data_IF_585353592831
#
_entry.id   IF_585353592831
#
_cell.length_a   1.000
_cell.length_b   1.000
_cell.length_c   1.000
_cell.angle_alpha   90.00
_cell.angle_beta   90.00
_cell.angle_gamma   90.00
#
_symmetry.space_group_name_H-M   'P 1'
#
loop_
_entity.id
_entity.type
_entity.pdbx_description
1 polymer ?
#
# COMPACT_ATOMS: atom_id res chain seq x y z
N UNK A 1 -10.28 -5.17 31.22
CA UNK A 1 -10.01 -3.41 31.64
C UNK A 1 -8.62 -3.01 30.89
N UNK A 2 -8.47 -2.53 30.12
CA UNK A 2 -7.29 -2.17 29.62
C UNK A 2 -7.32 -0.71 28.89
N UNK A 3 -6.68 0.17 29.92
CA UNK A 3 -6.85 1.55 29.84
C UNK A 3 -6.22 2.30 30.87
N UNK A 4 -5.09 2.41 31.15
CA UNK A 4 -4.11 3.25 31.29
C UNK A 4 -2.60 3.77 31.17
N UNK A 5 -2.03 3.70 29.87
CA UNK A 5 -0.78 3.98 29.16
C UNK A 5 -0.68 3.37 27.90
N UNK A 6 -1.68 4.02 27.13
CA UNK A 6 -1.81 4.98 25.82
C UNK A 6 -0.37 5.68 25.61
N UNK A 7 0.04 6.10 26.71
CA UNK A 7 1.61 7.82 26.74
C UNK A 7 2.31 7.08 26.26
N UNK A 8 3.19 6.01 26.42
CA UNK A 8 4.51 5.57 27.09
C UNK A 8 5.36 5.39 25.72
N UNK A 9 5.06 6.51 23.90
CA UNK A 9 5.54 6.94 23.11
C UNK A 9 5.79 5.42 22.42
N UNK A 10 7.53 6.03 21.83
CA UNK A 10 7.51 4.83 20.61
C UNK A 10 8.42 3.69 21.62
N UNK A 11 8.26 2.61 21.11
CA UNK A 11 9.02 1.07 21.41
C UNK A 11 10.72 1.27 21.32
N UNK A 12 11.31 1.43 22.27
CA UNK A 12 12.89 1.24 21.73
C UNK A 12 12.96 -0.14 21.64
N UNK A 13 14.82 0.30 21.43
CA UNK A 13 15.46 -1.34 20.90
C UNK A 13 15.19 -2.04 21.79
N UNK A 14 15.33 -1.78 23.38
CA UNK A 14 15.25 -2.94 24.35
C UNK A 14 14.28 -3.57 24.23
N UNK A 15 13.02 -2.31 24.24
CA UNK A 15 11.49 -3.07 24.45
C UNK A 15 11.30 -4.00 23.42
N UNK A 16 12.08 -3.64 22.10
CA UNK A 16 11.93 -4.42 21.06
C UNK A 16 12.36 -6.39 21.55
N UNK A 17 13.51 -6.11 22.36
CA UNK A 17 14.37 -7.25 22.54
C UNK A 17 13.75 -8.21 23.47
N UNK A 18 13.10 -7.42 24.97
CA UNK A 18 12.32 -7.98 25.42
C UNK A 18 10.70 -8.51 25.12
N UNK A 19 9.79 -8.12 24.55
CA UNK A 19 9.05 -8.24 23.72
C UNK A 19 9.21 -9.21 22.47
N UNK A 20 10.20 -9.57 22.09
CA UNK A 20 10.82 -11.07 21.44
C UNK A 20 10.78 -11.85 22.23
N UNK A 21 11.78 -11.24 23.63
CA UNK A 21 11.80 -12.83 24.49
C UNK A 21 10.16 -13.37 25.22
N UNK A 22 9.79 -12.58 25.11
CA UNK A 22 8.85 -12.69 26.33
C UNK A 22 7.51 -13.74 25.33
N UNK A 23 7.68 -13.05 23.99
CA UNK A 23 6.47 -14.13 23.01
C UNK A 23 7.37 -15.44 22.95
N UNK A 24 8.60 -15.52 23.11
CA UNK A 24 9.37 -16.69 22.82
C UNK A 24 8.58 -17.60 24.33
N UNK A 25 9.05 -16.90 25.12
CA UNK A 25 8.37 -17.24 26.50
C UNK A 25 6.77 -17.57 26.70
N UNK A 26 6.04 -17.25 26.51
CA UNK A 26 4.17 -17.27 26.61
C UNK A 26 3.86 -16.91 25.32
N UNK A 27 4.26 -17.08 24.19
CA UNK A 27 3.19 -17.74 23.09
C UNK A 27 2.89 -16.50 22.46
N UNK A 28 1.37 -16.29 22.34
CA UNK A 28 0.57 -15.05 21.86
C UNK A 28 -0.83 -14.82 23.08
N UNK A 29 -0.15 -14.78 24.23
CA UNK A 29 -0.66 -14.84 25.87
C UNK A 29 -0.38 -13.40 25.85
N UNK A 30 -0.78 -12.16 25.01
CA UNK A 30 -0.99 -10.37 24.84
C UNK A 30 -1.16 -9.99 26.38
N UNK A 31 -1.78 -10.39 27.15
CA UNK A 31 -2.02 -9.99 28.69
C UNK A 31 -1.19 -10.31 29.33
N UNK A 32 -0.35 -11.44 29.33
CA UNK A 32 0.77 -11.71 30.11
C UNK A 32 2.03 -10.92 29.45
N UNK A 33 2.22 -10.80 28.38
CA UNK A 33 3.22 -9.95 27.89
C UNK A 33 3.02 -8.09 28.55
N UNK A 34 1.96 -7.52 28.12
CA UNK A 34 1.78 -6.26 28.17
C UNK A 34 1.84 -5.89 30.03
N UNK A 35 1.29 -6.77 30.74
CA UNK A 35 1.86 -6.48 32.13
C UNK A 35 3.21 -6.51 32.45
N UNK A 36 3.96 -7.63 31.94
CA UNK A 36 5.40 -7.88 31.68
C UNK A 36 5.39 -6.23 31.17
N UNK A 37 5.57 -5.89 30.29
CA UNK A 37 6.14 -4.56 29.72
C UNK A 37 5.52 -3.56 29.94
N UNK A 38 4.82 -3.18 30.75
CA UNK A 38 3.77 -2.18 31.00
C UNK A 38 3.14 -1.19 30.29
N UNK A 39 2.99 -1.75 29.20
CA UNK A 39 2.19 -1.47 27.52
C UNK A 39 0.94 -1.89 27.32
N UNK A 40 0.09 -1.06 26.77
CA UNK A 40 -1.30 -1.99 26.41
C UNK A 40 -0.97 -2.82 25.93
N UNK A 41 -1.97 -3.93 25.71
CA UNK A 41 -1.97 -5.12 25.51
C UNK A 41 -2.17 -5.03 23.76
N UNK A 42 -2.92 -3.75 23.08
CA UNK A 42 -3.06 -3.45 21.81
C UNK A 42 -1.94 -2.75 21.49
N UNK A 43 -1.18 -1.78 21.90
CA UNK A 43 -0.07 -1.62 21.65
C UNK A 43 1.34 -2.83 21.31
N UNK A 44 1.56 -3.36 22.48
CA UNK A 44 2.22 -4.48 22.44
C UNK A 44 2.31 -5.52 21.46
N UNK A 45 0.89 -5.92 21.27
CA UNK A 45 0.34 -6.66 19.95
C UNK A 45 0.38 -6.00 18.37
N UNK A 46 0.52 -4.65 18.51
CA UNK A 46 0.65 -3.78 16.86
C UNK A 46 2.06 -3.69 16.84
N UNK A 47 2.57 -3.48 17.83
CA UNK A 47 4.30 -3.55 17.53
C UNK A 47 4.64 -5.24 16.99
N UNK A 48 4.33 -5.97 17.76
CA UNK A 48 5.13 -7.36 17.86
C UNK A 48 4.66 -7.87 16.24
N UNK A 49 3.56 -7.38 15.62
CA UNK A 49 2.90 -7.86 14.59
C UNK A 49 3.65 -6.88 13.42
N UNK A 50 4.35 -5.96 13.47
CA UNK A 50 5.65 -5.04 12.58
C UNK A 50 6.96 -5.69 12.81
N UNK A 51 7.12 -5.70 13.63
CA UNK A 51 8.41 -6.51 14.06
C UNK A 51 8.75 -7.16 13.00
N UNK A 52 10.57 -6.88 12.52
CA UNK A 52 10.95 -7.60 11.76
C UNK A 52 12.57 -8.45 12.54
N UNK A 53 13.35 -9.68 11.90
CA UNK A 53 14.15 -9.91 11.63
C UNK A 53 15.32 -9.09 11.33
N UNK A 54 15.39 -8.68 9.91
CA UNK A 54 15.99 -8.01 9.11
C UNK A 54 15.58 -6.63 8.69
N UNK A 55 15.91 -5.51 8.74
CA UNK A 55 16.11 -4.12 8.70
C UNK A 55 17.28 -4.15 7.76
N UNK A 56 16.50 -3.18 6.05
CA UNK A 56 17.04 -2.86 5.19
C UNK A 56 17.06 -3.34 3.84
N UNK A 57 17.41 -3.57 2.65
CA UNK A 57 16.88 -3.94 1.24
C UNK A 57 17.42 -5.30 1.35
N UNK A 58 15.94 -5.62 0.68
CA UNK A 58 15.19 -7.20 0.26
C UNK A 58 16.42 -7.97 -0.65
N UNK A 59 17.26 -8.46 -0.06
CA UNK A 59 18.13 -9.86 -0.89
C UNK A 59 17.25 -10.77 -2.35
N UNK A 60 18.22 -10.54 -2.97
CA UNK A 60 17.40 -11.51 -4.05
C UNK A 60 16.65 -13.12 -3.93
N UNK A 61 17.36 -13.30 -2.59
CA UNK A 61 16.61 -15.04 -2.19
C UNK A 61 15.38 -14.50 -1.58
N UNK A 62 15.65 -13.30 -0.62
CA UNK A 62 14.37 -13.39 0.06
C UNK A 62 13.21 -12.63 -0.87
N UNK A 63 13.38 -12.10 -1.87
CA UNK A 63 12.47 -11.46 -2.91
C UNK A 63 12.02 -12.86 -3.63
N UNK A 64 12.54 -13.64 -4.44
CA UNK A 64 12.54 -15.22 -4.74
C UNK A 64 11.38 -16.30 -4.36
N UNK A 65 11.67 -16.12 -2.39
CA UNK A 65 10.64 -16.91 -2.14
C UNK A 65 9.19 -15.89 -1.82
N UNK A 66 9.57 -14.97 -1.82
CA UNK A 66 8.07 -13.60 -1.47
C UNK A 66 7.56 -14.56 -2.94
N UNK A 67 8.01 -13.77 -3.72
CA UNK A 67 7.48 -14.28 -5.50
C UNK A 67 6.79 -15.39 -5.38
N UNK A 68 7.74 -16.15 -5.25
CA UNK A 68 7.09 -17.96 -5.11
C UNK A 68 5.72 -18.20 -4.51
N UNK A 69 5.88 -17.61 -3.12
CA UNK A 69 4.78 -18.03 -2.24
C UNK A 69 3.48 -17.13 -2.78
N UNK A 70 3.49 -16.26 -3.70
CA UNK A 70 2.51 -15.50 -3.66
C UNK A 70 1.95 -15.55 -5.73
N UNK A 71 3.15 -16.29 -6.25
CA UNK A 71 2.64 -17.13 -7.21
C UNK A 71 1.82 -18.35 -7.36
N UNK A 72 2.29 -19.15 -6.14
CA UNK A 72 1.30 -20.16 -5.84
C UNK A 72 0.19 -20.04 -5.10
N UNK A 73 -0.14 -18.44 -4.41
CA UNK A 73 -1.58 -18.45 -4.12
C UNK A 73 -2.67 -17.97 -5.44
N UNK A 74 -1.97 -17.20 -6.36
CA UNK A 74 -2.59 -15.92 -6.99
C UNK A 74 -2.65 -17.49 -8.55
N UNK A 75 -2.13 -18.46 -9.14
CA UNK A 75 -2.07 -19.49 -9.86
C UNK A 75 -3.23 -20.46 -9.28
N UNK A 76 -3.76 -20.35 -7.74
CA UNK A 76 -4.74 -21.18 -7.56
C UNK A 76 -6.40 -20.10 -7.78
N UNK A 77 -6.34 -19.16 -8.02
CA UNK A 77 -7.13 -18.14 -8.63
C UNK A 77 -7.21 -17.99 -9.75
N UNK A 78 -6.08 -17.90 -10.68
CA UNK A 78 -5.96 -17.87 -11.97
C UNK A 78 -7.54 -18.49 -12.58
N UNK A 79 -7.61 -18.25 -13.62
CA UNK A 79 -8.34 -19.04 -14.69
C UNK A 79 -7.64 -19.05 -16.01
N UNK A 80 -8.12 -20.28 -16.60
CA UNK A 80 -7.03 -21.10 -17.53
C UNK A 80 -7.86 -20.30 -19.06
N UNK A 81 -6.98 -19.17 -19.52
CA UNK A 81 -7.50 -18.72 -20.53
C UNK A 81 -7.21 -16.92 -20.67
N UNK A 82 -5.89 -16.30 -21.59
CA UNK A 82 -5.85 -15.12 -22.33
C UNK A 82 -6.82 -15.47 -23.17
N UNK A 83 -7.16 -14.01 -24.29
CA UNK A 83 -7.81 -13.81 -25.29
C UNK A 83 -6.63 -14.59 -26.68
N UNK A 84 -6.42 -15.58 -27.19
CA UNK A 84 -5.41 -15.98 -27.84
C UNK A 84 -5.30 -17.82 -27.71
N UNK A 85 -6.19 -18.05 -26.31
CA UNK A 85 -6.09 -19.53 -26.10
C UNK A 85 -4.58 -20.66 -26.29
N UNK A 86 -3.22 -19.38 -25.60
CA UNK A 86 -2.03 -20.22 -25.25
C UNK A 86 -2.12 -20.78 -24.14
N UNK A 87 -3.43 -20.86 -23.52
CA UNK A 87 -3.75 -21.86 -21.91
C UNK A 87 -2.68 -21.18 -20.99
N UNK A 88 -2.32 -19.63 -20.97
CA UNK A 88 -1.89 -18.69 -20.12
C UNK A 88 -2.31 -18.56 -18.44
N UNK A 89 -2.14 -18.44 -17.73
CA UNK A 89 -3.27 -18.52 -16.78
C UNK A 89 -3.18 -17.27 -16.26
N UNK A 90 -4.53 -16.73 -16.57
CA UNK A 90 -5.46 -15.31 -16.36
C UNK A 90 -5.75 -14.99 -14.93
N UNK A 91 -4.98 -13.50 -14.26
CA UNK A 91 -5.85 -13.05 -13.16
C UNK A 91 -6.61 -11.51 -13.22
N UNK A 92 -8.10 -12.16 -12.12
CA UNK A 92 -8.31 -10.61 -12.36
C UNK A 92 -7.32 -9.45 -11.40
N UNK A 93 -7.72 -8.11 -12.10
CA UNK A 93 -6.72 -7.14 -10.94
C UNK A 93 -6.84 -7.10 -9.76
N UNK A 94 -7.81 -6.85 -9.53
CA UNK A 94 -8.53 -7.37 -8.15
C UNK A 94 -7.32 -8.02 -7.28
N UNK A 95 -7.46 -9.39 -7.66
CA UNK A 95 -7.00 -10.39 -6.67
C UNK A 95 -5.59 -10.71 -7.06
N UNK A 96 -4.82 -9.56 -7.86
CA UNK A 96 -3.51 -9.59 -7.64
C UNK A 96 -3.05 -8.93 -5.88
N UNK A 97 -3.84 -8.42 -5.18
CA UNK A 97 -4.07 -7.41 -3.72
C UNK A 97 -4.86 -7.76 -2.85
N UNK A 98 -6.00 -8.59 -3.62
CA UNK A 98 -6.95 -8.31 -1.80
C UNK A 98 -6.98 -10.14 -1.66
N UNK A 99 -7.46 -10.50 -0.67
CA UNK A 99 -7.07 -11.80 0.11
C UNK A 99 -6.01 -12.31 -0.09
N UNK A 100 -4.73 -11.70 0.01
CA UNK A 100 -3.91 -12.52 0.19
C UNK A 100 -3.20 -12.98 1.48
N UNK A 101 -2.53 -14.03 1.35
CA UNK A 101 -2.34 -14.66 3.00
C UNK A 101 -0.75 -14.76 3.66
N UNK A 102 -0.79 -13.37 4.15
CA UNK A 102 0.05 -12.52 4.16
C UNK A 102 1.08 -13.25 5.34
N UNK A 103 0.25 -13.76 6.12
CA UNK A 103 1.10 -14.30 7.59
C UNK A 103 1.35 -15.49 6.92
N UNK A 104 0.84 -16.23 6.25
CA UNK A 104 1.92 -17.22 5.41
C UNK A 104 2.73 -17.23 4.84
N UNK A 105 2.85 -15.96 3.94
CA UNK A 105 4.38 -15.81 3.15
C UNK A 105 5.11 -15.14 4.04
N UNK A 106 4.97 -14.39 5.21
CA UNK A 106 5.96 -14.17 6.17
C UNK A 106 7.11 -15.54 6.85
N UNK A 107 5.87 -15.96 7.38
CA UNK A 107 6.32 -17.30 7.57
C UNK A 107 7.50 -17.98 6.71
N UNK A 108 6.82 -18.00 5.21
CA UNK A 108 7.59 -18.53 4.66
C UNK A 108 9.19 -17.39 3.85
N UNK A 109 9.30 -16.48 4.15
CA UNK A 109 10.46 -15.61 3.95
C UNK A 109 11.23 -15.64 5.55
N UNK A 110 10.47 -15.39 6.24
CA UNK A 110 11.09 -15.81 7.94
C UNK A 110 11.80 -14.49 8.54
N UNK A 111 12.59 -13.64 7.23
CA UNK A 111 13.44 -12.52 7.75
C UNK A 111 12.77 -11.37 7.89
N UNK A 112 11.30 -11.62 6.94
CA UNK A 112 10.34 -10.13 7.15
C UNK A 112 9.20 -10.32 7.84
N UNK A 113 8.44 -9.53 8.38
CA UNK A 113 7.01 -9.33 9.02
C UNK A 113 5.92 -9.48 7.74
N UNK A 114 4.98 -9.66 8.06
CA UNK A 114 3.83 -9.89 6.78
C UNK A 114 3.57 -7.75 6.10
N UNK A 115 3.49 -7.42 7.27
CA UNK A 115 4.07 -5.49 6.80
C UNK A 115 4.85 -5.40 5.77
N UNK A 116 5.68 -5.83 5.78
CA UNK A 116 7.04 -5.83 5.15
C UNK A 116 7.16 -6.63 3.56
N UNK A 117 6.72 -8.14 3.79
CA UNK A 117 5.94 -8.59 2.65
C UNK A 117 4.87 -8.28 1.33
N UNK A 118 3.83 -7.48 2.43
CA UNK A 118 2.59 -6.97 1.56
C UNK A 118 2.96 -5.53 1.30
N UNK A 119 4.16 -4.72 1.58
CA UNK A 119 4.46 -3.54 1.25
C UNK A 119 5.42 -3.82 0.25
N UNK A 120 6.29 -4.90 0.17
CA UNK A 120 7.35 -5.32 -0.88
C UNK A 120 6.90 -5.51 -2.16
N UNK A 121 5.47 -6.53 -2.11
CA UNK A 121 4.55 -6.94 -2.98
C UNK A 121 3.97 -5.64 -3.45
N UNK A 122 3.07 -4.87 -3.27
CA UNK A 122 2.45 -3.44 -3.35
C UNK A 122 3.36 -2.48 -4.10
N UNK A 123 4.87 -2.45 -3.89
CA UNK A 123 5.79 -1.69 -4.53
C UNK A 123 6.24 -2.59 -6.44
N UNK A 124 6.30 -4.06 -5.84
CA UNK A 124 6.71 -4.69 -7.26
C UNK A 124 5.19 -5.10 -8.07
N UNK A 125 4.20 -4.85 -7.40
CA UNK A 125 2.82 -4.94 -8.64
C UNK A 125 2.87 -3.41 -9.47
N UNK A 126 2.69 -2.48 -8.55
CA UNK A 126 3.12 -1.42 -8.96
C UNK A 126 4.01 -1.05 -10.42
N UNK A 127 5.31 -1.62 -10.43
CA UNK A 127 6.37 -1.65 -11.48
C UNK A 127 5.30 -2.77 -12.10
N UNK A 128 4.85 -3.65 -12.42
CA UNK A 128 4.16 -4.52 -12.95
C UNK A 128 2.82 -3.63 -13.93
N UNK A 129 2.24 -3.10 -13.08
CA UNK A 129 0.58 -2.59 -13.44
C UNK A 129 0.82 -1.27 -14.15
N UNK A 130 2.03 -0.65 -13.94
CA UNK A 130 2.16 0.48 -13.99
C UNK A 130 2.01 0.83 -16.01
N UNK A 131 0.96 1.08 -16.52
CA UNK A 131 0.85 1.68 -17.79
C UNK A 131 1.55 2.81 -18.34
N UNK A 132 2.06 2.88 -19.48
CA UNK A 132 2.57 3.75 -19.91
C UNK A 132 4.19 4.85 -19.17
N UNK A 133 5.08 3.91 -19.32
CA UNK A 133 6.41 5.11 -19.24
C UNK A 133 6.60 5.72 -18.32
N UNK A 134 7.36 6.62 -17.91
CA UNK A 134 7.83 7.43 -16.71
C UNK A 134 6.43 8.17 -16.53
N UNK A 135 6.29 8.52 -15.22
CA UNK A 135 5.12 9.55 -14.85
C UNK A 135 6.05 11.15 -15.18
N UNK A 136 5.70 11.40 -16.17
CA UNK A 136 6.16 12.80 -16.38
C UNK A 136 5.32 13.91 -15.40
N UNK A 137 5.96 14.76 -15.56
CA UNK A 137 5.53 16.12 -14.17
C UNK A 137 4.06 16.37 -14.40
N UNK A 138 3.89 16.86 -15.74
CA UNK A 138 2.45 16.71 -16.24
C UNK A 138 1.25 15.62 -15.57
N UNK A 139 1.47 14.44 -15.83
CA UNK A 139 0.91 13.57 -15.59
C UNK A 139 0.79 13.02 -14.16
N UNK A 140 1.91 13.81 -13.74
CA UNK A 140 1.54 13.51 -11.92
C UNK A 140 0.69 14.91 -11.60
N UNK A 141 0.71 15.83 -12.45
CA UNK A 141 -0.18 17.18 -11.58
C UNK A 141 -1.73 16.51 -11.98
N UNK A 142 -2.27 16.38 -13.41
CA UNK A 142 -2.71 16.00 -13.52
C UNK A 142 -3.95 14.68 -13.09
N UNK A 143 -3.59 13.41 -12.62
CA UNK A 143 -3.49 12.50 -11.53
C UNK A 143 -3.93 13.25 -10.42
N UNK A 144 -2.89 13.94 -9.68
CA UNK A 144 -3.07 14.95 -8.52
C UNK A 144 -4.70 15.78 -8.32
N UNK A 145 -4.70 16.17 -9.43
CA UNK A 145 -6.00 17.18 -9.31
C UNK A 145 -7.22 16.50 -9.68
N UNK A 146 -7.15 15.39 -10.22
CA UNK A 146 -8.39 13.97 -10.44
C UNK A 146 -8.90 13.71 -9.44
N UNK A 147 -7.92 12.98 -8.51
CA UNK A 147 -7.37 12.67 -7.44
C UNK A 147 -8.28 13.36 -6.33
N UNK A 148 -7.90 14.82 -6.37
CA UNK A 148 -8.76 15.56 -5.58
C UNK A 148 -10.01 15.62 -5.88
N UNK A 149 -10.47 15.61 -6.89
CA UNK A 149 -11.68 15.76 -7.17
C UNK A 149 -12.53 14.78 -7.27
N UNK A 150 -12.31 13.39 -7.28
CA UNK A 150 -13.01 12.27 -7.44
C UNK A 150 -13.21 11.97 -5.73
N UNK A 151 -11.71 12.72 -4.99
CA UNK A 151 -12.22 12.42 -3.28
C UNK A 151 -13.42 13.07 -2.95
N UNK A 152 -13.11 14.47 -2.85
CA UNK A 152 -14.44 15.10 -3.15
C UNK A 152 -15.57 15.23 -3.48
N UNK A 153 -16.20 14.66 -4.57
CA UNK A 153 -17.31 14.29 -5.07
C UNK A 153 -17.81 12.71 -4.14
N UNK A 154 -16.93 11.78 -3.75
CA UNK A 154 -17.57 10.93 -2.86
C UNK A 154 -18.30 11.11 -1.80
N UNK A 155 -17.81 12.48 -1.29
CA UNK A 155 -18.12 13.05 0.14
C UNK A 155 -18.36 12.27 1.20
N UNK A 156 -17.47 11.39 1.12
CA UNK A 156 -16.86 10.31 2.55
C UNK A 156 -16.71 11.55 3.81
N UNK A 157 -16.97 11.31 5.27
CA UNK A 157 -16.75 12.06 6.04
C UNK A 157 -15.35 11.59 6.67
N UNK A 158 -14.86 10.38 6.33
CA UNK A 158 -13.69 9.67 7.07
C UNK A 158 -12.43 9.08 5.98
N UNK A 159 -11.24 8.81 6.30
CA UNK A 159 -10.92 8.28 5.06
C UNK A 159 -10.72 7.17 4.89
N UNK A 160 -11.24 6.07 5.42
CA UNK A 160 -11.52 4.83 5.95
C UNK A 160 -12.46 4.91 5.00
N UNK A 161 -13.72 5.51 4.85
CA UNK A 161 -14.72 5.53 3.75
C UNK A 161 -14.22 5.55 2.25
N UNK A 162 -13.18 5.96 1.81
CA UNK A 162 -12.81 6.24 0.02
C UNK A 162 -12.71 4.53 -0.51
N UNK A 163 -12.86 4.14 -1.32
CA UNK A 163 -13.74 3.11 -1.97
C UNK A 163 -11.95 3.43 -3.03
N UNK A 164 -10.86 3.20 -2.52
CA UNK A 164 -9.44 3.74 -3.28
C UNK A 164 -9.30 2.48 -4.52
N UNK A 165 -10.13 1.23 -4.97
CA UNK A 165 -10.48 0.38 -6.03
C UNK A 165 -10.76 1.01 -7.52
N UNK A 166 -11.67 2.19 -6.79
CA UNK A 166 -12.62 2.68 -7.62
C UNK A 166 -11.64 3.75 -8.49
N UNK A 167 -10.79 4.55 -7.76
CA UNK A 167 -9.69 5.80 -8.24
C UNK A 167 -8.31 5.33 -8.86
N UNK A 168 -8.15 3.84 -9.00
CA UNK A 168 -6.95 3.34 -9.54
C UNK A 168 -6.55 3.62 -11.16
N UNK A 169 -7.51 4.02 -11.71
CA UNK A 169 -7.33 3.91 -13.40
C UNK A 169 -6.89 5.45 -13.25
N UNK A 170 -7.17 6.61 -12.46
CA UNK A 170 -6.25 7.63 -12.17
C UNK A 170 -5.14 7.89 -12.12
N UNK A 171 -4.53 6.75 -11.78
CA UNK A 171 -2.59 6.42 -11.90
C UNK A 171 -2.10 5.21 -12.76
N UNK A 172 -2.97 5.11 -13.98
CA UNK A 172 -2.52 4.08 -14.95
C UNK A 172 -2.78 2.59 -14.65
N UNK A 173 -3.93 2.76 -13.63
CA UNK A 173 -4.17 0.88 -13.01
C UNK A 173 -3.58 0.60 -12.37
N UNK A 174 -2.59 1.22 -11.11
CA UNK A 174 -1.79 0.64 -9.99
C UNK A 174 -2.58 0.57 -8.82
N UNK A 175 -1.82 -0.07 -8.04
CA UNK A 175 -2.31 -0.93 -7.24
C UNK A 175 -3.35 0.17 -5.69
N UNK A 176 -4.39 0.44 -5.38
CA UNK A 176 -4.64 1.32 -4.31
C UNK A 176 -3.86 2.09 -3.67
N UNK A 177 -2.87 1.25 -2.83
CA UNK A 177 -1.70 1.37 -2.07
C UNK A 177 -0.82 2.72 -2.33
N UNK A 178 -0.31 2.06 -4.24
CA UNK A 178 -0.08 4.29 -4.81
C UNK A 178 -0.61 5.83 -4.27
N UNK A 179 -2.24 4.97 -4.79
CA UNK A 179 -3.22 6.06 -4.52
C UNK A 179 -3.21 6.52 -2.83
N UNK A 180 -3.53 5.94 -1.92
CA UNK A 180 -3.32 6.20 -0.39
C UNK A 180 -2.03 6.94 -0.16
N UNK A 181 -0.58 6.56 -1.31
CA UNK A 181 0.42 6.62 -1.00
C UNK A 181 0.61 8.42 -1.54
N UNK A 182 0.23 8.62 -2.47
CA UNK A 182 0.25 10.20 -3.25
C UNK A 182 -0.64 10.68 -2.40
N UNK A 183 -2.25 10.41 -1.94
CA UNK A 183 -2.52 10.97 -1.28
C UNK A 183 -2.25 11.38 0.09
N UNK A 184 -1.34 10.53 1.14
CA UNK A 184 -0.86 10.99 2.22
C UNK A 184 0.38 12.67 1.60
N UNK A 185 1.12 12.04 0.67
CA UNK A 185 2.24 13.31 0.18
C UNK A 185 1.22 14.62 -0.27
N UNK A 186 0.22 14.59 -0.65
CA UNK A 186 -0.87 15.50 -1.07
C UNK A 186 -0.95 16.57 0.03
N UNK A 187 -0.90 15.56 1.10
CA UNK A 187 -1.71 16.19 2.49
C UNK A 187 -0.73 16.54 3.16
N UNK A 188 0.41 16.05 3.03
CA UNK A 188 1.73 16.58 3.69
C UNK A 188 2.66 17.68 3.28
N UNK A 189 2.88 17.42 1.77
CA UNK A 189 3.02 19.00 1.06
C UNK A 189 2.38 20.13 0.90
N UNK A 190 1.06 19.95 0.95
CA UNK A 190 0.21 21.46 0.95
C UNK A 190 -0.48 21.64 2.03
N UNK A 191 -0.86 21.33 2.83
CA UNK A 191 -1.85 21.58 4.34
C UNK A 191 -1.31 21.82 5.18
N UNK A 192 -0.74 22.57 5.95
CA UNK A 192 -0.04 23.36 7.21
C UNK A 192 -0.89 22.44 8.12
N UNK A 193 -0.25 22.00 9.02
CA UNK A 193 -0.52 21.88 10.14
C UNK A 193 -1.68 20.36 10.21
N UNK A 194 -1.42 19.59 8.80
CA UNK A 194 -2.58 18.55 8.61
C UNK A 194 -3.07 17.75 9.77
N UNK A 195 -2.20 17.36 10.95
CA UNK A 195 -2.69 16.55 12.15
C UNK A 195 -3.74 17.34 12.77
N UNK A 196 -3.99 18.48 12.85
CA UNK A 196 -4.35 19.36 13.77
C UNK A 196 -5.97 19.03 12.77
N UNK A 197 -6.01 19.09 11.72
CA UNK A 197 -7.47 18.98 11.05
C UNK A 197 -8.22 18.09 10.86
N UNK A 198 -9.68 17.86 10.74
CA UNK A 198 -10.67 17.18 10.40
C UNK A 198 -10.28 16.55 8.86
N UNK A 199 -10.95 15.05 8.64
CA UNK A 199 -11.08 14.67 7.49
C UNK A 199 -11.69 15.50 6.17
N UNK A 200 -12.60 16.57 6.97
CA UNK A 200 -13.24 17.47 5.41
C UNK A 200 -12.61 18.59 5.72
N UNK A 201 -12.03 19.58 6.60
CA UNK A 201 -10.93 20.45 6.18
C UNK A 201 -10.20 19.94 5.39
N UNK A 202 -9.66 18.61 5.69
CA UNK A 202 -8.66 18.15 4.49
C UNK A 202 -8.26 18.41 3.50
N UNK A 203 -9.92 17.90 3.27
CA UNK A 203 -10.49 17.99 1.99
C UNK A 203 -10.77 18.89 1.19
N UNK A 204 -11.79 19.98 1.82
CA UNK A 204 -11.73 21.41 1.67
C UNK A 204 -11.04 21.79 1.19
N UNK A 205 -9.53 22.00 2.36
CA UNK A 205 -8.32 22.88 1.74
C UNK A 205 -7.63 22.55 0.45
N UNK A 206 -7.99 20.81 0.41
CA UNK A 206 -6.95 20.44 -0.92
C UNK A 206 -8.20 21.23 -2.11
N UNK A 207 -9.37 21.25 -1.75
CA UNK A 207 -10.29 21.46 -2.93
C UNK A 207 -9.96 22.97 -3.42
N UNK A 208 -10.37 23.50 -2.17
CA UNK A 208 -9.99 25.20 -2.57
C UNK A 208 -9.00 25.72 -2.65
N UNK A 209 -7.65 25.51 -2.09
CA UNK A 209 -6.62 26.54 -1.58
C UNK A 209 -5.36 25.42 -2.83
N UNK A 210 -5.96 23.85 -3.27
CA UNK A 210 -4.31 23.14 -3.17
C UNK A 210 -4.94 23.07 -5.04
N UNK A 211 -5.95 22.54 -5.53
CA UNK A 211 -6.80 22.17 -6.60
C UNK A 211 -6.17 23.41 -7.80
N UNK A 212 -6.74 24.83 -7.01
CA UNK A 212 -6.28 25.83 -8.51
C UNK A 212 -4.72 25.87 -8.50
N UNK A 213 -4.00 25.90 -7.55
CA UNK A 213 -2.67 25.81 -7.64
C UNK A 213 -1.94 25.18 -8.34
N UNK A 214 -2.34 23.50 -8.31
CA UNK A 214 -2.36 22.46 -9.45
C UNK A 214 -2.82 22.40 -10.74
N UNK A 215 -4.21 23.06 -11.31
CA UNK A 215 -4.62 23.63 -12.10
C UNK A 215 -3.38 24.54 -12.91
N UNK A 216 -2.68 25.65 -12.34
CA UNK A 216 -1.97 26.46 -12.61
C UNK A 216 -0.95 26.07 -13.15
N UNK A 217 -0.31 25.24 -12.10
CA UNK A 217 0.83 24.55 -12.36
C UNK A 217 1.33 23.39 -13.65
N UNK A 218 -0.73 23.01 -13.99
CA UNK A 218 -0.47 22.32 -15.15
C UNK A 218 -0.72 22.81 -16.48
N UNK A 219 -1.10 24.41 -16.25
CA UNK A 219 -1.11 25.25 -17.30
C UNK A 219 0.67 25.84 -17.84
N UNK A 220 1.43 25.87 -16.53
CA UNK A 220 2.73 26.22 -17.15
C UNK A 220 3.58 25.26 -17.30
N UNK A 221 3.03 23.81 -17.40
CA UNK A 221 4.04 22.79 -17.38
C UNK A 221 4.00 22.72 -19.30
N UNK A 222 5.31 22.55 -19.87
CA UNK A 222 5.75 22.86 -20.66
C UNK A 222 6.01 21.25 -21.47
N UNK A 223 6.00 20.79 -20.88
CA UNK A 223 5.90 19.04 -20.99
C UNK A 223 4.70 18.69 -22.39
N UNK A 224 5.32 18.27 -23.21
CA UNK A 224 4.92 18.00 -24.94
C UNK A 224 3.15 16.92 -24.09
N UNK A 225 2.06 17.97 -24.51
CA UNK A 225 1.16 16.92 -25.00
C UNK A 225 1.38 15.16 -25.52
N UNK A 226 2.27 14.42 -24.79
CA UNK A 226 2.63 13.44 -25.45
C UNK A 226 1.12 12.23 -25.40
N UNK A 227 0.64 12.12 -26.60
CA UNK A 227 -0.69 11.53 -26.62
C UNK A 227 0.17 9.93 -26.16
N UNK A 228 0.16 9.07 -25.08
CA UNK A 228 0.46 8.40 -24.80
C UNK A 228 -1.27 8.00 -24.03
N UNK A 229 -1.15 7.08 -24.98
CA UNK A 229 -2.55 5.81 -25.10
C UNK A 229 -3.16 6.24 -23.60
N UNK A 230 -4.40 6.35 -23.72
CA UNK A 230 -5.23 6.17 -22.07
C UNK A 230 -5.14 5.11 -21.44
N UNK A 231 -4.42 5.04 -20.33
CA UNK A 231 -4.07 4.09 -19.91
C UNK A 231 -5.20 3.00 -19.92
N UNK A 232 -5.31 1.93 -20.87
CA UNK A 232 -6.13 0.77 -20.88
C UNK A 232 -6.36 0.16 -19.44
N UNK A 233 -8.03 0.23 -19.15
CA UNK A 233 -8.73 -0.02 -17.76
C UNK A 233 -8.32 -1.28 -17.80
N UNK A 234 -7.51 -1.91 -17.87
CA UNK A 234 -6.60 -3.43 -18.12
C UNK A 234 -7.18 -3.88 -16.76
N UNK A 235 -8.60 -4.69 -16.66
CA UNK A 235 -9.19 -5.60 -15.67
C UNK A 235 -8.34 -7.04 -15.38
N UNK A 236 -7.66 -7.31 -16.50
CA UNK A 236 -7.27 -9.03 -15.98
C UNK A 236 -5.80 -9.21 -16.48
N UNK A 237 -4.68 -9.65 -15.81
CA UNK A 237 -3.57 -9.86 -16.51
C UNK A 237 -3.05 -11.31 -16.42
N UNK A 238 -1.75 -11.72 -17.72
CA UNK A 238 -1.68 -12.93 -17.81
C UNK A 238 -0.21 -13.33 -16.19
N UNK A 239 -0.45 -14.40 -15.27
CA UNK A 239 0.42 -14.67 -14.55
C UNK A 239 2.28 -14.59 -14.43
N UNK A 240 1.93 -14.53 -16.28
CA UNK A 240 3.56 -14.64 -16.77
C UNK A 240 4.19 -13.27 -17.03
N UNK A 241 2.95 -12.58 -17.19
CA UNK A 241 3.20 -10.78 -16.88
C UNK A 241 4.05 -10.32 -15.49
N UNK A 242 2.83 -10.46 -14.63
CA UNK A 242 3.34 -10.33 -12.67
C UNK A 242 4.70 -10.92 -13.08
N UNK A 243 5.40 -12.16 -13.14
CA UNK A 243 5.89 -13.15 -12.75
C UNK A 243 7.15 -13.96 -13.91
N UNK A 244 7.58 -12.46 -15.22
CA UNK A 244 8.32 -13.15 -16.11
C UNK A 244 9.45 -13.63 -15.94
N UNK A 245 10.15 -14.15 -14.11
CA UNK A 245 11.06 -14.68 -13.99
C UNK A 245 10.92 -15.76 -12.83
N UNK A 246 10.00 -16.77 -13.04
CA UNK A 246 9.63 -17.95 -12.13
C UNK A 246 8.78 -18.83 -13.13
#
# INVERSE_FOLDING_TARGET
MCNRENYLGRFTEDENKVLKELYSLHGSNWTTISDKMGRSCEAVKKRFNVMSEVYGPWSEAELKVLLTCLHQQLLKRAEPGGEGGDGSAVIQKMDLYKKLEWSRVAKQVQTRSWLHCKNKWMTYLMGKMKTGGKIHRRKSIEGQIQLIKAINEMAVEESGDIVWDDLTHLFGNTPPAYLQKKFYQLKVTYIPHVNRKSFRDIIDFLYEKTLPKLEKDLKGCKDAEDADEPAELRQSYKLSEIFPNL
#
